data_IF_489203570962
#
_entry.id   IF_489203570962
#
_cell.length_a   1.000
_cell.length_b   1.000
_cell.length_c   1.000
_cell.angle_alpha   90.00
_cell.angle_beta   90.00
_cell.angle_gamma   90.00
#
_symmetry.space_group_name_H-M   'P 1'
#
loop_
_entity.id
_entity.type
_entity.pdbx_description
1 polymer ?
#
# COMPACT_ATOMS: atom_id res chain seq x y z
N UNK A 1 27.05 -11.76 18.14
CA UNK A 1 27.47 -12.69 17.11
C UNK A 1 27.33 -13.87 17.47
N UNK A 2 26.25 -14.41 16.46
CA UNK A 2 25.95 -16.17 16.80
C UNK A 2 27.32 -16.93 16.73
N UNK A 3 27.73 -17.74 17.79
CA UNK A 3 29.10 -19.01 17.71
C UNK A 3 28.76 -20.04 16.26
N UNK A 4 29.82 -20.59 16.19
CA UNK A 4 29.60 -21.49 15.09
C UNK A 4 29.16 -22.91 15.25
N UNK A 5 28.88 -23.08 16.62
CA UNK A 5 28.18 -24.17 17.07
C UNK A 5 26.35 -23.88 16.96
N UNK A 6 26.10 -22.87 17.49
CA UNK A 6 25.13 -21.98 17.94
C UNK A 6 24.80 -21.82 16.29
N UNK A 7 24.82 -21.41 15.00
CA UNK A 7 24.87 -21.54 13.83
C UNK A 7 23.95 -22.78 13.07
N UNK A 8 24.85 -23.59 13.53
CA UNK A 8 24.52 -24.81 13.21
C UNK A 8 23.45 -25.57 13.96
N UNK A 9 23.14 -25.36 15.15
CA UNK A 9 21.83 -25.95 15.69
C UNK A 9 20.76 -25.26 14.96
N UNK A 10 20.64 -23.75 14.80
CA UNK A 10 19.73 -22.70 14.58
C UNK A 10 19.37 -22.73 12.77
N UNK A 11 20.11 -23.32 11.86
CA UNK A 11 20.32 -24.21 10.57
C UNK A 11 19.69 -25.30 10.82
N UNK A 12 19.90 -26.11 11.41
CA UNK A 12 19.59 -27.61 11.50
C UNK A 12 17.90 -27.32 11.93
N UNK A 13 17.67 -26.95 13.26
CA UNK A 13 15.96 -26.31 13.56
C UNK A 13 15.41 -25.66 12.05
N UNK A 14 15.61 -24.87 11.48
CA UNK A 14 15.13 -24.28 10.68
C UNK A 14 14.85 -25.29 9.02
N UNK A 15 16.19 -26.08 8.81
CA UNK A 15 15.76 -27.10 7.85
C UNK A 15 15.00 -28.19 8.60
N UNK A 16 14.65 -28.47 9.61
CA UNK A 16 13.72 -29.45 10.34
C UNK A 16 12.62 -28.86 10.12
N UNK A 17 12.19 -27.59 10.88
CA UNK A 17 10.88 -26.81 10.13
C UNK A 17 10.13 -26.85 8.96
N UNK A 18 11.40 -26.53 7.81
CA UNK A 18 10.85 -26.85 6.63
C UNK A 18 10.41 -27.76 6.16
N UNK A 19 11.36 -28.85 6.42
CA UNK A 19 11.44 -30.29 6.22
C UNK A 19 9.25 -30.69 6.52
N UNK A 20 9.26 -30.56 7.74
CA UNK A 20 8.15 -30.70 8.25
C UNK A 20 7.46 -29.70 7.80
N UNK A 21 7.39 -28.86 6.90
CA UNK A 21 6.18 -27.57 6.32
C UNK A 21 6.50 -28.50 4.92
N UNK A 22 6.76 -29.21 4.60
CA UNK A 22 7.21 -29.82 2.76
C UNK A 22 6.49 -31.28 2.88
N UNK A 23 6.75 -31.81 3.96
CA UNK A 23 6.59 -33.48 4.23
C UNK A 23 5.34 -33.90 5.17
N UNK A 24 5.28 -33.01 5.81
CA UNK A 24 4.62 -33.18 7.25
C UNK A 24 3.34 -31.90 7.42
N UNK A 25 3.05 -31.59 6.14
CA UNK A 25 2.12 -29.88 6.68
C UNK A 25 1.14 -30.26 7.20
N UNK A 26 0.32 -28.89 7.74
CA UNK A 26 -0.98 -29.06 7.97
C UNK A 26 -1.62 -28.48 6.76
N UNK A 27 -3.06 -28.69 6.71
CA UNK A 27 -4.08 -27.89 6.18
C UNK A 27 -3.78 -27.00 6.02
N UNK A 28 -3.50 -25.86 7.14
CA UNK A 28 -3.42 -24.82 6.28
C UNK A 28 -1.86 -24.23 5.74
N UNK A 29 -0.70 -25.17 6.27
CA UNK A 29 0.37 -24.64 5.27
C UNK A 29 0.33 -25.33 4.10
N UNK A 30 -0.54 -26.51 3.75
CA UNK A 30 -0.27 -26.72 2.75
C UNK A 30 -1.15 -26.12 1.94
N UNK A 31 -2.41 -25.16 2.31
CA UNK A 31 -3.30 -24.07 1.74
C UNK A 31 -1.64 -22.72 1.33
N UNK A 32 -1.24 -22.61 1.99
CA UNK A 32 -0.06 -21.26 1.83
C UNK A 32 0.95 -21.95 0.73
N UNK A 33 1.45 -23.14 1.12
CA UNK A 33 2.20 -23.50 -0.29
C UNK A 33 1.74 -23.67 -1.66
N UNK A 34 0.50 -23.85 -1.88
CA UNK A 34 -0.21 -24.08 -2.68
C UNK A 34 -0.92 -22.72 -3.55
N UNK A 35 -0.97 -21.81 -2.67
CA UNK A 35 -1.02 -20.53 -3.08
C UNK A 35 -0.02 -19.96 -3.95
N UNK A 36 1.37 -20.21 -2.78
CA UNK A 36 2.99 -19.62 -3.27
C UNK A 36 2.94 -20.45 -4.75
N UNK A 37 2.50 -21.71 -4.81
CA UNK A 37 3.27 -22.21 -6.36
C UNK A 37 2.31 -21.33 -7.36
N UNK A 38 1.11 -21.18 -7.12
CA UNK A 38 -0.04 -21.07 -8.12
C UNK A 38 0.54 -19.48 -8.56
N UNK A 39 0.55 -18.89 -7.37
CA UNK A 39 1.41 -17.61 -7.79
C UNK A 39 2.78 -17.10 -8.64
N UNK A 40 3.59 -18.16 -8.41
CA UNK A 40 5.39 -17.97 -8.99
C UNK A 40 4.79 -19.15 -10.84
N UNK A 41 3.61 -20.08 -10.56
CA UNK A 41 2.68 -20.32 -11.99
C UNK A 41 2.57 -19.25 -12.94
N UNK A 42 1.66 -18.56 -12.38
CA UNK A 42 1.12 -16.89 -13.29
C UNK A 42 2.15 -16.27 -13.49
N UNK A 43 2.63 -16.17 -12.36
CA UNK A 43 3.95 -14.77 -12.86
C UNK A 43 4.53 -15.45 -13.93
N UNK A 44 4.98 -16.86 -13.86
CA UNK A 44 5.64 -17.82 -14.73
C UNK A 44 4.94 -17.78 -16.19
N UNK A 45 3.93 -17.91 -16.35
CA UNK A 45 2.90 -17.97 -17.80
C UNK A 45 2.64 -16.35 -18.32
N UNK A 46 2.96 -15.22 -17.39
CA UNK A 46 2.36 -14.15 -17.93
C UNK A 46 3.80 -13.56 -18.42
N UNK A 47 4.76 -13.92 -17.81
CA UNK A 47 6.46 -13.31 -18.31
C UNK A 47 6.60 -14.18 -19.44
N UNK A 48 6.19 -15.56 -20.09
CA UNK A 48 5.92 -16.28 -21.38
C UNK A 48 5.27 -15.39 -22.35
N UNK A 49 4.06 -14.64 -22.10
CA UNK A 49 3.35 -13.98 -23.21
C UNK A 49 3.89 -12.62 -23.81
N UNK A 50 4.67 -11.98 -24.35
CA UNK A 50 4.86 -10.69 -25.21
C UNK A 50 4.05 -9.88 -25.61
N UNK A 51 2.47 -10.60 -25.75
CA UNK A 51 1.44 -9.42 -25.83
C UNK A 51 0.71 -8.74 -24.33
N UNK A 52 0.55 -9.83 -23.42
CA UNK A 52 0.27 -9.45 -22.38
C UNK A 52 1.06 -8.14 -21.68
N UNK A 53 2.66 -8.46 -21.91
CA UNK A 53 3.45 -7.54 -20.89
C UNK A 53 3.71 -5.92 -21.77
N UNK A 54 3.59 -6.28 -23.30
CA UNK A 54 3.10 -4.76 -23.97
C UNK A 54 1.60 -4.60 -23.39
N UNK A 55 0.76 -4.53 -23.47
CA UNK A 55 -0.65 -4.46 -22.47
C UNK A 55 -0.33 -3.84 -21.39
N UNK A 56 0.61 -4.40 -20.27
CA UNK A 56 0.68 -4.20 -19.11
C UNK A 56 1.50 -2.41 -19.18
N UNK A 57 2.74 -2.49 -19.81
CA UNK A 57 3.10 -1.77 -20.22
C UNK A 57 2.86 0.10 -20.45
N UNK A 58 1.79 -0.42 -21.79
CA UNK A 58 0.63 0.71 -22.10
C UNK A 58 0.17 1.18 -21.62
N UNK A 59 -0.72 0.31 -20.91
CA UNK A 59 -1.97 0.68 -19.78
C UNK A 59 -1.40 1.04 -18.30
N UNK A 60 0.22 1.21 -17.69
CA UNK A 60 0.75 1.97 -16.94
C UNK A 60 1.29 3.04 -17.01
N UNK A 61 1.88 3.35 -18.30
CA UNK A 61 3.08 4.55 -18.45
C UNK A 61 1.78 5.61 -18.56
N UNK A 62 0.68 5.70 -18.57
CA UNK A 62 -0.16 7.18 -18.17
C UNK A 62 -1.51 7.03 -16.58
N UNK A 63 -0.73 5.72 -15.72
CA UNK A 63 -1.47 5.84 -15.03
C UNK A 63 -1.21 7.19 -14.04
N UNK A 64 -2.05 8.13 -13.54
CA UNK A 64 -2.14 8.44 -12.59
C UNK A 64 -2.74 8.21 -11.35
N UNK A 65 -1.81 8.64 -10.23
CA UNK A 65 -1.76 8.14 -9.05
C UNK A 65 -2.21 9.28 -8.03
N UNK A 66 -3.12 9.37 -7.78
CA UNK A 66 -2.86 10.24 -6.24
C UNK A 66 -2.98 9.36 -5.03
N UNK A 67 -1.41 9.25 -4.59
CA UNK A 67 -0.96 8.69 -3.38
C UNK A 67 -1.23 9.54 -1.96
N UNK A 68 -1.88 7.96 -1.65
CA UNK A 68 -2.91 8.46 -0.11
C UNK A 68 -1.65 8.68 1.21
N UNK A 69 -2.23 9.25 2.13
CA UNK A 69 -1.62 9.49 3.23
C UNK A 69 -1.13 8.30 3.98
N UNK A 70 -2.02 7.42 4.19
CA UNK A 70 -2.03 5.66 4.34
C UNK A 70 -0.69 5.28 3.87
N UNK A 71 -0.79 5.61 2.59
CA UNK A 71 0.75 4.82 1.96
C UNK A 71 1.78 5.40 2.09
N UNK A 72 1.68 6.96 2.36
CA UNK A 72 3.10 7.55 2.30
C UNK A 72 3.61 7.58 4.20
N UNK A 73 2.59 7.44 5.02
CA UNK A 73 3.25 7.00 6.22
C UNK A 73 3.91 5.78 6.30
N UNK A 74 3.28 4.81 5.57
CA UNK A 74 3.98 3.41 5.66
C UNK A 74 5.70 3.30 5.03
N UNK A 75 5.81 4.18 4.16
CA UNK A 75 6.88 4.80 3.28
C UNK A 75 7.71 5.61 4.11
N UNK A 76 7.37 6.23 5.25
CA UNK A 76 8.26 6.75 6.47
C UNK A 76 8.62 6.16 7.32
N UNK A 77 7.79 5.06 7.61
CA UNK A 77 8.01 3.89 8.40
C UNK A 77 8.79 3.04 7.93
N UNK A 78 9.13 2.44 7.13
CA UNK A 78 9.67 2.24 6.34
C UNK A 78 11.41 2.37 6.16
N UNK A 79 11.77 3.88 6.52
CA UNK A 79 12.77 4.01 6.47
C UNK A 79 14.29 3.62 6.34
N UNK A 80 13.90 3.02 7.45
CA UNK A 80 15.37 2.25 8.66
C UNK A 80 15.27 0.55 8.44
N UNK A 81 13.91 0.03 7.98
CA UNK A 81 14.26 -1.23 7.41
C UNK A 81 14.91 -1.73 6.36
N UNK A 82 15.53 -2.60 6.37
CA UNK A 82 16.36 -3.18 5.35
C UNK A 82 16.11 -2.78 3.89
N UNK A 83 16.74 -2.60 2.80
CA UNK A 83 16.39 -1.99 1.57
C UNK A 83 15.84 -3.05 0.79
N UNK A 84 15.57 -4.49 1.12
CA UNK A 84 14.68 -5.31 0.62
C UNK A 84 13.10 -6.01 1.31
N UNK A 85 13.76 -5.16 2.26
CA UNK A 85 12.29 -5.07 3.26
C UNK A 85 11.38 -3.65 2.94
N UNK A 86 11.88 -2.53 2.71
CA UNK A 86 11.11 -1.11 2.36
C UNK A 86 10.11 -1.33 1.54
N UNK A 87 9.10 -2.35 1.69
CA UNK A 87 7.83 -2.54 0.37
C UNK A 87 7.21 -1.50 0.27
N UNK A 88 6.62 -0.55 0.91
CA UNK A 88 6.03 0.29 0.31
C UNK A 88 6.67 1.37 -0.05
N UNK A 89 8.11 2.01 0.35
CA UNK A 89 8.80 2.29 -0.74
C UNK A 89 9.11 1.87 -2.04
N UNK A 90 9.55 0.66 -1.94
CA UNK A 90 10.46 0.05 -3.73
C UNK A 90 8.92 -0.03 -4.27
N UNK A 91 7.76 0.19 -3.74
CA UNK A 91 6.58 0.07 -4.59
C UNK A 91 6.04 1.18 -5.44
N UNK A 92 6.45 2.68 -4.56
CA UNK A 92 6.41 3.62 -4.99
C UNK A 92 7.88 4.10 -5.94
N UNK A 93 8.61 3.72 -5.76
CA UNK A 93 9.90 3.96 -6.71
C UNK A 93 9.48 3.34 -7.84
N UNK A 94 9.29 2.29 -7.62
CA UNK A 94 8.71 1.28 -9.05
C UNK A 94 7.41 1.75 -9.57
N UNK A 95 6.90 2.31 -9.16
CA UNK A 95 5.73 2.75 -10.22
C UNK A 95 6.22 3.91 -10.67
N UNK A 96 6.97 4.90 -10.33
CA UNK A 96 7.22 6.14 -10.99
C UNK A 96 8.22 5.46 -11.55
N UNK A 97 9.51 4.08 -12.05
CA UNK A 97 10.13 3.82 -12.82
C UNK A 97 9.28 3.06 -13.68
N UNK A 98 8.48 2.76 -13.80
CA UNK A 98 7.83 2.21 -14.64
C UNK A 98 6.50 3.33 -15.60
N UNK A 99 6.59 4.18 -15.17
CA UNK A 99 6.39 5.37 -15.79
C UNK A 99 4.48 6.11 -15.15
N UNK A 100 3.98 5.36 -14.30
CA UNK A 100 3.19 6.18 -13.32
C UNK A 100 3.50 7.72 -12.95
N UNK A 101 2.51 8.41 -13.19
CA UNK A 101 2.74 9.64 -12.61
C UNK A 101 1.94 9.73 -11.03
N UNK A 102 2.71 9.86 -9.76
CA UNK A 102 2.52 10.21 -8.48
C UNK A 102 2.55 11.08 -8.37
N UNK A 103 0.94 11.97 -7.92
CA UNK A 103 0.85 13.17 -7.33
C UNK A 103 0.41 13.15 -5.73
N UNK A 104 1.30 14.17 -5.05
CA UNK A 104 0.79 14.45 -3.77
C UNK A 104 -0.07 15.59 -3.48
N UNK A 105 -1.26 15.76 -3.37
CA UNK A 105 -2.01 16.72 -2.88
C UNK A 105 -1.94 16.83 -1.55
N UNK A 106 -2.33 18.61 -1.11
CA UNK A 106 -2.43 19.42 -0.51
C UNK A 106 -2.91 18.67 0.87
N UNK A 107 -4.37 18.49 0.94
CA UNK A 107 -4.96 17.97 1.73
C UNK A 107 -3.90 16.27 2.34
N UNK A 108 -3.57 15.97 1.34
CA UNK A 108 -2.78 14.70 1.81
C UNK A 108 -1.23 14.94 2.71
N UNK A 109 -0.67 16.20 2.08
CA UNK A 109 0.36 16.29 2.91
C UNK A 109 0.09 16.74 4.48
N UNK A 110 -0.79 17.47 4.52
CA UNK A 110 -1.78 18.05 5.92
C UNK A 110 -1.55 17.08 6.68
N UNK A 111 -2.38 15.55 6.54
CA UNK A 111 -2.81 14.61 7.00
C UNK A 111 -1.12 14.04 7.79
N UNK A 112 -0.30 13.75 6.58
CA UNK A 112 0.75 13.00 7.09
C UNK A 112 1.82 13.95 7.78
N UNK A 113 1.71 15.30 7.62
CA UNK A 113 2.42 16.19 8.65
C UNK A 113 1.55 16.41 10.10
N UNK A 114 0.15 16.04 10.17
CA UNK A 114 -0.86 15.71 11.53
C UNK A 114 -0.49 14.57 11.73
N UNK A 115 0.10 13.52 11.12
CA UNK A 115 0.10 11.77 11.83
C UNK A 115 1.27 12.33 12.30
N UNK A 116 2.64 12.59 11.71
CA UNK A 116 3.77 12.98 12.66
C UNK A 116 3.76 13.98 14.00
N UNK A 117 2.54 14.82 13.87
CA UNK A 117 2.85 15.78 15.20
C UNK A 117 1.99 14.88 16.26
N UNK A 118 0.80 14.31 15.67
CA UNK A 118 0.16 13.53 16.89
C UNK A 118 1.15 12.31 17.35
N UNK A 119 1.98 12.28 16.35
CA UNK A 119 3.22 10.81 16.16
C UNK A 119 4.23 11.60 17.71
N UNK A 120 4.30 12.41 17.78
CA UNK A 120 5.61 13.41 18.54
C UNK A 120 4.53 13.89 20.07
N UNK A 121 3.93 14.35 19.91
CA UNK A 121 3.13 14.89 21.18
C UNK A 121 2.90 13.43 22.03
N UNK A 122 1.65 12.21 21.42
CA UNK A 122 2.16 10.69 21.79
C UNK A 122 3.58 10.38 22.57
N UNK A 123 4.57 10.77 21.41
CA UNK A 123 5.58 9.93 22.15
C UNK A 123 6.44 10.70 23.44
N UNK A 124 6.14 11.78 23.30
CA UNK A 124 6.51 12.65 25.02
C UNK A 124 5.20 12.19 25.99
N UNK A 125 3.81 12.30 25.74
CA UNK A 125 3.12 11.98 26.74
C UNK A 125 3.55 10.57 27.62
N UNK A 126 3.64 9.88 26.38
CA UNK A 126 3.68 7.90 26.79
C UNK A 126 4.79 7.38 27.19
N UNK A 127 5.87 7.59 25.81
CA UNK A 127 6.89 6.79 25.93
C UNK A 127 8.04 7.49 26.30
N UNK A 128 8.66 8.57 26.75
CA UNK A 128 9.37 9.36 26.89
C UNK A 128 9.80 9.33 28.71
N UNK A 129 8.70 9.02 29.30
CA UNK A 129 8.52 8.98 30.24
C UNK A 129 9.10 7.66 31.11
N UNK A 130 8.87 6.73 30.03
CA UNK A 130 9.15 5.02 30.44
C UNK A 130 10.21 4.85 29.82
N UNK A 131 10.90 5.53 29.46
CA UNK A 131 12.06 5.17 28.38
C UNK A 131 13.52 4.05 28.84
N UNK A 132 13.45 3.65 29.91
CA UNK A 132 14.00 2.16 30.49
C UNK A 132 13.77 1.57 29.90
N UNK A 133 12.35 1.13 29.70
CA UNK A 133 11.51 -0.04 29.16
C UNK A 133 11.69 -0.40 27.94
N UNK A 134 12.97 -0.32 27.33
CA UNK A 134 13.13 -0.65 25.98
C UNK A 134 13.07 -1.66 25.65
N UNK A 135 11.87 -2.75 25.12
CA UNK A 135 11.91 -4.18 24.82
C UNK A 135 11.06 -4.18 23.66
N UNK A 136 11.87 -4.73 22.85
CA UNK A 136 11.25 -4.83 21.44
C UNK A 136 9.90 -6.11 21.87
N UNK A 137 9.04 -6.37 22.62
CA UNK A 137 7.95 -6.92 22.99
C UNK A 137 6.73 -5.62 22.83
N UNK A 138 7.43 -4.61 23.39
CA UNK A 138 6.25 -3.59 24.04
C UNK A 138 6.28 -2.47 22.65
N UNK A 139 7.52 -2.43 21.85
CA UNK A 139 7.31 -1.68 21.08
C UNK A 139 5.91 -2.20 19.71
N UNK A 140 5.87 -3.34 20.06
CA UNK A 140 4.56 -4.06 19.03
C UNK A 140 2.77 -3.62 19.56
N UNK A 141 2.89 -3.13 20.88
CA UNK A 141 1.64 -2.73 21.28
C UNK A 141 1.69 -0.97 20.88
N UNK A 142 2.75 -0.24 20.25
CA UNK A 142 2.50 1.11 20.51
C UNK A 142 1.52 1.50 19.05
N UNK A 143 0.43 2.51 19.15
CA UNK A 143 -0.64 2.45 18.14
C UNK A 143 0.10 2.92 16.94
N UNK A 144 0.85 3.80 17.39
CA UNK A 144 1.72 4.59 16.24
C UNK A 144 2.62 4.33 15.72
N UNK A 145 2.31 3.74 14.26
CA UNK A 145 3.09 3.18 13.45
C UNK A 145 4.65 4.00 13.26
N UNK A 146 4.86 5.26 13.46
CA UNK A 146 6.02 5.89 13.07
C UNK A 146 6.79 5.75 14.58
N UNK A 147 6.38 5.81 15.43
CA UNK A 147 7.03 5.37 16.77
C UNK A 147 8.02 3.87 16.91
N UNK A 148 6.79 2.98 16.19
CA UNK A 148 6.83 1.49 16.61
C UNK A 148 8.09 1.71 14.84
N UNK A 149 8.40 2.40 14.39
CA UNK A 149 9.36 2.48 13.12
C UNK A 149 10.61 3.06 13.91
N UNK A 150 10.78 3.71 15.01
CA UNK A 150 11.82 4.28 15.66
C UNK A 150 11.88 3.34 16.33
N UNK A 151 11.34 2.81 17.35
CA UNK A 151 12.02 1.73 18.27
C UNK A 151 12.48 0.21 17.58
N UNK A 152 11.97 -0.56 16.92
CA UNK A 152 12.57 -1.35 15.49
C UNK A 152 13.73 -0.93 14.69
N UNK A 153 13.70 -0.06 14.41
CA UNK A 153 15.34 0.85 13.90
C UNK A 153 16.18 0.86 14.78
N UNK A 154 15.95 1.37 15.82
CA UNK A 154 17.21 1.10 17.64
C UNK A 154 17.08 -0.54 17.49
N UNK A 155 16.69 -0.90 17.79
CA UNK A 155 17.00 -2.90 18.32
C UNK A 155 17.47 -3.62 16.43
N UNK A 156 17.13 -3.52 15.84
CA UNK A 156 17.43 -3.86 14.46
C UNK A 156 18.78 -3.20 13.61
N UNK A 157 19.76 -4.50 13.22
CA UNK A 157 20.94 -3.87 12.48
C UNK A 157 20.70 -2.90 11.69
N UNK A 158 20.80 -2.06 11.64
CA UNK A 158 20.79 -0.85 10.00
C UNK A 158 22.31 0.11 10.51
N UNK A 159 22.97 0.47 9.17
CA UNK A 159 24.00 1.24 9.06
C UNK A 159 23.97 2.66 9.41
N UNK A 160 22.63 3.07 9.39
CA UNK A 160 21.59 4.56 10.14
C UNK A 160 21.01 4.10 10.96
N UNK A 161 21.19 4.22 12.40
CA UNK A 161 20.13 4.07 13.45
C UNK A 161 19.85 5.98 13.82
N UNK A 162 18.71 6.04 14.03
CA UNK A 162 17.92 6.69 14.55
C UNK A 162 18.30 6.74 16.28
N UNK A 163 19.28 7.18 16.73
CA UNK A 163 19.61 7.54 18.05
C UNK A 163 18.24 7.95 19.21
N UNK A 164 17.47 8.66 18.57
CA UNK A 164 16.37 9.73 19.23
C UNK A 164 14.86 9.63 18.46
N UNK A 165 13.84 10.10 18.78
CA UNK A 165 13.08 10.45 18.00
C UNK A 165 12.89 11.73 17.57
N UNK A 166 13.57 12.87 17.66
CA UNK A 166 13.90 14.06 17.29
C UNK A 166 15.24 13.51 15.87
N UNK A 167 16.22 12.64 16.12
CA UNK A 167 17.36 11.97 14.93
C UNK A 167 16.17 11.60 13.70
N UNK A 168 14.78 10.36 14.27
CA UNK A 168 14.00 10.12 13.23
C UNK A 168 13.19 10.77 12.44
N UNK A 169 12.19 12.18 13.35
CA UNK A 169 11.91 13.14 12.58
C UNK A 169 13.11 14.07 11.74
N UNK A 170 13.76 14.58 11.92
CA UNK A 170 14.59 15.00 11.58
C UNK A 170 15.16 14.68 10.19
N UNK A 171 15.18 13.28 9.60
CA UNK A 171 15.37 13.08 8.28
C UNK A 171 14.02 12.73 7.47
N UNK A 172 13.13 14.04 7.94
CA UNK A 172 11.84 14.41 7.21
C UNK A 172 11.26 15.96 7.36
N UNK A 173 11.88 16.11 7.87
CA UNK A 173 11.82 17.94 8.59
C UNK A 173 12.70 17.80 9.82
N UNK A 174 13.47 19.62 9.56
CA UNK A 174 13.43 19.68 11.02
C UNK A 174 12.85 19.74 12.40
N UNK A 175 13.24 18.60 13.12
CA UNK A 175 12.61 18.55 14.74
C UNK A 175 11.93 20.02 15.30
N UNK A 176 12.86 21.11 15.70
CA UNK A 176 13.00 22.43 15.80
C UNK A 176 11.34 23.10 15.33
N UNK A 177 11.20 22.37 14.23
CA UNK A 177 10.48 23.32 12.95
C UNK A 177 9.06 22.50 13.04
N UNK A 178 8.84 20.95 13.93
CA UNK A 178 7.34 20.35 13.33
C UNK A 178 6.76 20.65 13.59
N UNK A 179 6.22 21.39 14.56
CA UNK A 179 5.08 22.00 14.77
C UNK A 179 4.90 23.54 13.96
N UNK A 180 5.99 24.17 13.27
CA UNK A 180 5.68 25.00 13.28
C UNK A 180 5.20 25.24 11.21
N UNK A 181 4.76 26.06 10.28
CA UNK A 181 4.57 26.26 8.89
C UNK A 181 5.48 25.90 7.86
N UNK A 182 6.68 25.75 8.57
CA UNK A 182 7.94 25.22 8.11
C UNK A 182 8.38 23.92 7.91
N UNK A 183 7.83 23.20 8.40
CA UNK A 183 7.67 21.50 8.36
C UNK A 183 6.83 21.06 7.30
N UNK A 184 5.83 21.82 6.73
CA UNK A 184 5.09 21.70 5.37
C UNK A 184 5.95 21.16 4.32
N UNK A 185 6.82 22.50 4.03
CA UNK A 185 7.45 22.83 3.03
C UNK A 185 8.41 22.06 2.71
N UNK A 186 8.99 21.66 4.14
CA UNK A 186 10.12 20.56 4.44
C UNK A 186 9.70 19.17 4.25
N UNK A 187 8.85 18.59 4.22
CA UNK A 187 8.01 17.34 4.21
C UNK A 187 7.89 17.39 2.71
N UNK A 188 6.85 18.27 2.14
CA UNK A 188 7.00 18.21 1.11
C UNK A 188 8.22 17.92 0.08
N UNK A 189 9.22 19.07 -0.03
CA UNK A 189 10.17 18.79 -0.11
C UNK A 189 11.09 17.53 -0.24
N UNK A 190 11.00 16.70 0.82
CA UNK A 190 11.32 15.18 0.89
C UNK A 190 10.62 14.33 0.28
N UNK A 191 9.40 14.59 0.54
CA UNK A 191 8.34 13.51 -0.46
C UNK A 191 8.42 13.21 -2.12
N UNK A 192 8.68 14.78 -2.21
CA UNK A 192 8.78 15.03 -4.04
C UNK A 192 10.25 14.67 -4.34
N UNK A 193 11.40 14.91 -3.30
CA UNK A 193 13.15 14.57 -4.09
C UNK A 193 12.83 12.96 -3.52
N UNK A 194 12.22 12.35 -3.27
CA UNK A 194 12.73 10.96 -2.30
C UNK A 194 11.58 9.82 -3.36
N UNK A 195 10.34 10.59 -3.68
CA UNK A 195 9.42 9.46 -4.64
C UNK A 195 9.27 9.84 -5.39
N UNK A 196 9.78 10.98 -6.10
CA UNK A 196 8.81 11.71 -7.61
C UNK A 196 7.63 12.66 -7.55
N UNK A 197 6.69 12.87 -6.13
CA UNK A 197 5.65 13.08 -6.23
C UNK A 197 6.03 14.13 -7.16
N UNK A 198 4.78 14.28 -8.21
CA UNK A 198 4.16 15.68 -8.44
C UNK A 198 3.08 16.61 -7.39
N UNK A 199 3.53 17.69 -6.89
CA UNK A 199 2.83 18.62 -5.72
C UNK A 199 1.32 19.36 -6.41
N UNK A 200 0.27 19.29 -6.13
CA UNK A 200 -1.01 19.94 -6.14
C UNK A 200 -1.14 20.71 -4.55
N UNK A 201 -1.04 21.95 -4.61
CA UNK A 201 -1.02 23.05 -3.79
C UNK A 201 -2.93 23.01 -3.60
N UNK A 202 -3.08 24.00 -2.59
CA UNK A 202 -4.54 24.53 -2.21
C UNK A 202 -4.76 25.37 -3.30
N UNK A 203 -4.31 25.89 -3.76
CA UNK A 203 -4.85 27.05 -4.87
C UNK A 203 -5.43 25.58 -5.74
N UNK A 204 -4.72 25.25 -6.74
CA UNK A 204 -5.15 23.93 -7.59
C UNK A 204 -6.14 23.03 -7.13
N UNK A 205 -6.00 22.76 -6.15
CA UNK A 205 -7.39 21.65 -4.74
C UNK A 205 -8.84 22.39 -5.14
N UNK A 206 -8.72 23.87 -4.82
CA UNK A 206 -9.53 24.84 -4.74
C UNK A 206 -10.05 24.88 -5.62
N UNK A 207 -9.35 24.87 -7.12
CA UNK A 207 -9.92 25.28 -8.38
C UNK A 207 -10.87 24.45 -8.96
N UNK A 208 -10.35 23.11 -8.25
CA UNK A 208 -10.64 21.61 -9.10
C UNK A 208 -12.22 20.60 -8.15
N UNK A 209 -12.01 21.34 -7.12
CA UNK A 209 -13.26 20.87 -6.08
C UNK A 209 -14.13 21.91 -5.96
N UNK A 210 -15.22 21.01 -6.09
CA UNK A 210 -16.70 21.96 -5.74
C UNK A 210 -17.05 22.29 -4.24
N UNK A 211 -17.12 23.30 -3.73
CA UNK A 211 -17.61 23.77 -2.45
C UNK A 211 -18.86 22.74 -2.23
N UNK A 212 -19.71 23.19 -2.56
CA UNK A 212 -20.92 22.32 -2.49
C UNK A 212 -20.95 20.59 -1.99
N UNK A 213 -20.35 20.23 -2.99
CA UNK A 213 -20.48 18.73 -3.61
C UNK A 213 -19.13 18.29 -1.96
N UNK A 214 -18.25 19.45 -2.08
CA UNK A 214 -16.97 18.82 -0.44
C UNK A 214 -17.79 18.62 0.62
N UNK A 215 -18.82 19.81 1.03
CA UNK A 215 -19.80 19.78 2.01
C UNK A 215 -20.20 18.63 1.87
N UNK A 216 -21.20 18.39 1.40
CA UNK A 216 -21.84 16.92 1.32
C UNK A 216 -21.02 15.80 1.30
N UNK A 217 -19.77 15.56 0.70
CA UNK A 217 -19.16 14.62 0.71
C UNK A 217 -18.70 14.03 2.57
N UNK A 218 -17.73 15.18 2.82
CA UNK A 218 -17.44 15.45 4.06
C UNK A 218 -18.49 14.96 5.16
N UNK A 219 -19.68 15.63 4.91
CA UNK A 219 -21.10 15.65 6.16
C UNK A 219 -21.17 14.06 5.90
N UNK A 220 -21.02 12.81 4.80
CA UNK A 220 -21.06 11.21 4.74
C UNK A 220 -20.24 10.71 5.53
N UNK A 221 -19.52 11.24 5.24
CA UNK A 221 -17.95 10.67 6.16
C UNK A 221 -17.31 11.14 7.27
N UNK A 222 -18.84 12.21 8.05
CA UNK A 222 -18.28 12.46 9.35
C UNK A 222 -18.72 11.52 10.18
N UNK A 223 -19.47 10.27 10.23
CA UNK A 223 -20.03 9.34 11.28
C UNK A 223 -18.91 8.53 11.00
N UNK A 224 -17.74 8.05 10.26
CA UNK A 224 -17.33 7.07 10.04
C UNK A 224 -16.10 7.16 10.04
N UNK A 225 -15.25 8.55 10.16
CA UNK A 225 -14.17 8.95 10.55
C UNK A 225 -13.78 9.07 12.04
N UNK A 226 -12.70 9.08 12.44
CA UNK A 226 -12.36 9.55 14.21
C UNK A 226 -12.40 11.07 13.92
N UNK A 227 -12.12 12.03 12.95
CA UNK A 227 -12.02 13.47 12.70
C UNK A 227 -12.74 14.01 11.79
N UNK A 228 -13.46 14.82 11.42
CA UNK A 228 -13.85 16.08 10.72
C UNK A 228 -12.79 16.43 9.68
N UNK A 229 -11.39 16.53 9.88
CA UNK A 229 -10.14 16.93 9.14
C UNK A 229 -9.81 15.53 8.23
N UNK A 230 -9.76 14.25 9.00
CA UNK A 230 -9.67 13.52 7.82
C UNK A 230 -10.97 12.90 7.06
N UNK A 231 -12.24 13.03 6.97
CA UNK A 231 -13.08 13.43 6.42
C UNK A 231 -13.27 14.37 5.22
N UNK A 232 -12.86 15.73 5.62
CA UNK A 232 -12.30 16.33 4.78
C UNK A 232 -11.01 16.26 3.69
N UNK A 233 -10.18 16.11 4.18
CA UNK A 233 -8.90 15.46 3.32
C UNK A 233 -9.84 14.47 2.40
N UNK A 234 -10.38 13.49 2.77
CA UNK A 234 -10.86 12.18 1.99
C UNK A 234 -11.65 12.46 0.60
N UNK A 235 -12.57 13.73 1.00
CA UNK A 235 -13.25 14.02 0.06
C UNK A 235 -12.65 14.98 -0.79
N UNK A 236 -11.87 15.95 -0.76
CA UNK A 236 -11.01 16.41 -1.47
C UNK A 236 -10.22 15.47 -2.54
N UNK A 237 -9.99 14.57 -2.47
CA UNK A 237 -9.04 13.57 -2.81
C UNK A 237 -10.11 12.89 -3.91
N UNK A 238 -11.32 12.46 -3.41
CA UNK A 238 -12.18 11.82 -4.07
C UNK A 238 -12.89 12.82 -5.24
N UNK A 239 -13.16 14.45 -5.28
CA UNK A 239 -13.30 15.03 -6.11
C UNK A 239 -11.68 15.57 -6.95
N UNK A 240 -10.64 15.22 -6.57
CA UNK A 240 -9.71 15.36 -7.50
C UNK A 240 -9.41 14.48 -8.10
N UNK A 241 -10.15 13.34 -8.12
CA UNK A 241 -9.95 11.71 -9.13
C UNK A 241 -10.93 11.94 -9.78
N UNK A 242 -12.35 12.57 -9.64
CA UNK A 242 -13.35 12.63 -10.01
C UNK A 242 -12.91 13.74 -11.37
N UNK A 243 -12.58 14.37 -10.75
CA UNK A 243 -12.58 16.20 -12.24
C UNK A 243 -11.80 15.81 -13.13
N UNK A 244 -10.08 15.22 -12.46
CA UNK A 244 -8.99 14.72 -13.84
C UNK A 244 -9.59 13.47 -14.59
N UNK A 245 -10.60 12.84 -14.06
CA UNK A 245 -11.26 11.75 -15.03
C UNK A 245 -12.25 12.19 -15.96
N UNK A 246 -13.00 13.35 -15.36
CA UNK A 246 -13.72 14.16 -16.67
C UNK A 246 -13.35 15.11 -17.40
N UNK A 247 -12.37 15.78 -17.01
CA UNK A 247 -11.05 16.59 -17.75
C UNK A 247 -10.74 15.60 -18.80
N UNK A 248 -9.79 14.44 -18.73
CA UNK A 248 -9.51 13.81 -19.76
C UNK A 248 -10.53 13.12 -20.54
N UNK A 249 -11.53 12.97 -20.23
CA UNK A 249 -13.04 12.20 -20.67
C UNK A 249 -12.40 10.83 -20.45
N UNK A 250 -12.06 10.38 -19.51
CA UNK A 250 -11.79 9.13 -19.45
C UNK A 250 -13.04 7.87 -19.41
N UNK A 251 -13.86 8.28 -19.39
CA UNK A 251 -15.39 7.52 -19.19
C UNK A 251 -15.97 7.30 -20.83
N UNK A 252 -15.72 8.32 -21.97
CA UNK A 252 -15.87 8.57 -23.09
C UNK A 252 -14.79 7.98 -23.90
N UNK A 253 -13.54 8.11 -23.40
CA UNK A 253 -12.48 7.01 -24.28
C UNK A 253 -12.42 6.07 -24.56
N UNK A 254 -12.85 5.11 -25.71
CA UNK A 254 -12.96 3.99 -25.76
C UNK A 254 -11.07 3.45 -25.79
N UNK A 255 -10.67 3.36 -24.12
CA UNK A 255 -9.61 2.70 -24.11
C UNK A 255 -9.75 1.70 -23.62
N UNK A 256 -8.84 0.36 -23.95
CA UNK A 256 -8.87 -0.84 -23.59
C UNK A 256 -8.36 -0.90 -22.71
N UNK A 257 -7.52 0.16 -21.79
CA UNK A 257 -7.13 -0.38 -20.09
C UNK A 257 -8.07 0.56 -19.22
N UNK A 258 -8.94 1.08 -19.48
CA UNK A 258 -10.12 1.29 -18.45
C UNK A 258 -9.10 2.61 -17.81
N UNK A 259 -10.10 3.81 -16.95
CA UNK A 259 -9.52 4.39 -16.10
C UNK A 259 -8.06 4.52 -15.93
N UNK A 260 -7.80 5.70 -16.32
CA UNK A 260 -5.76 6.38 -16.14
C UNK A 260 -5.49 6.97 -14.52
N UNK A 261 -6.69 7.74 -14.06
CA UNK A 261 -6.71 8.24 -13.08
C UNK A 261 -7.36 7.72 -11.68
N UNK A 262 -6.32 7.17 -10.31
CA UNK A 262 -6.82 6.66 -9.37
C UNK A 262 -6.16 7.21 -7.94
N UNK A 263 -7.22 6.59 -6.82
CA UNK A 263 -6.55 7.11 -5.79
C UNK A 263 -5.86 6.14 -4.90
N UNK A 264 -4.72 5.88 -4.42
CA UNK A 264 -4.03 4.45 -4.28
C UNK A 264 -4.04 4.59 -2.76
N UNK A 265 -4.95 3.80 -2.14
CA UNK A 265 -4.86 4.03 -0.67
C UNK A 265 -5.38 2.38 -0.30
N UNK A 266 -4.87 1.85 0.90
CA UNK A 266 -5.35 0.67 1.86
C UNK A 266 -6.61 1.05 2.22
N UNK A 267 -7.12 1.98 2.82
CA UNK A 267 -8.04 1.97 3.70
C UNK A 267 -9.32 2.70 3.73
N UNK A 268 -9.23 3.21 2.32
CA UNK A 268 -10.41 4.06 2.00
C UNK A 268 -11.87 3.41 1.15
N UNK A 269 -11.76 2.30 0.92
CA UNK A 269 -12.93 2.33 0.29
C UNK A 269 -14.04 1.86 1.22
N UNK A 270 -14.33 1.65 2.11
CA UNK A 270 -15.65 2.08 3.04
C UNK A 270 -16.26 3.18 2.63
N UNK A 271 -15.21 4.13 2.56
CA UNK A 271 -15.49 6.14 2.61
C UNK A 271 -15.83 6.39 1.06
N UNK A 272 -14.94 5.84 0.16
CA UNK A 272 -14.87 5.91 -1.23
C UNK A 272 -16.73 5.77 -1.72
N UNK A 273 -17.10 3.98 -1.26
CA UNK A 273 -18.37 4.04 -1.24
C UNK A 273 -19.66 4.39 -0.99
N UNK A 274 -19.49 5.52 0.10
CA UNK A 274 -20.49 6.30 0.69
C UNK A 274 -20.07 7.50 -0.17
N UNK A 275 -19.55 8.00 -0.33
CA UNK A 275 -19.05 9.38 -1.14
C UNK A 275 -19.37 8.73 -2.60
N UNK A 276 -19.20 8.09 -3.17
CA UNK A 276 -19.89 7.65 -4.41
C UNK A 276 -21.05 7.26 -4.65
N UNK A 277 -22.42 6.96 -3.67
CA UNK A 277 -23.49 6.72 -3.69
C UNK A 277 -24.01 8.04 -3.56
N UNK A 278 -23.37 9.06 -2.83
CA UNK A 278 -23.72 10.24 -2.42
C UNK A 278 -23.53 11.32 -4.21
N UNK A 279 -22.60 11.15 -4.19
CA UNK A 279 -22.00 11.13 -5.58
C UNK A 279 -22.69 11.44 -7.15
N UNK A 280 -23.83 9.96 -6.58
CA UNK A 280 -24.09 9.06 -8.28
C UNK A 280 -22.93 9.36 -8.98
N UNK A 281 -21.88 8.89 -8.31
CA UNK A 281 -20.66 9.00 -9.53
C UNK A 281 -20.08 7.47 -9.37
N UNK A 282 -18.73 6.83 -10.27
CA UNK A 282 -18.50 5.65 -10.16
C UNK A 282 -17.47 5.41 -8.61
N UNK A 283 -17.69 3.98 -7.93
CA UNK A 283 -16.71 4.06 -6.76
C UNK A 283 -15.79 3.22 -7.31
N UNK A 284 -15.51 3.17 -8.15
CA UNK A 284 -13.91 2.75 -9.02
C UNK A 284 -13.15 3.61 -9.09
N UNK A 285 -13.06 4.18 -8.06
CA UNK A 285 -11.56 5.54 -8.17
C UNK A 285 -10.74 5.02 -7.03
N UNK A 286 -10.49 4.25 -6.10
CA UNK A 286 -9.49 3.64 -5.25
C UNK A 286 -8.51 2.44 -6.36
N UNK A 287 -7.39 2.32 -6.40
CA UNK A 287 -6.44 1.74 -6.23
C UNK A 287 -5.77 0.86 -5.07
N UNK A 288 -6.00 -0.47 -5.24
CA UNK A 288 -4.81 -1.15 -3.94
C UNK A 288 -3.80 -1.20 -4.21
N UNK A 289 -2.82 -0.92 -3.56
CA UNK A 289 -1.33 -0.89 -3.22
C UNK A 289 -0.86 -2.36 -3.78
N UNK A 290 -1.59 -3.57 -3.11
CA UNK A 290 -1.54 -4.84 -4.26
C UNK A 290 -1.53 -5.01 -5.02
N UNK A 291 -2.49 -4.10 -6.13
CA UNK A 291 -2.62 -4.53 -7.48
C UNK A 291 -1.53 -4.12 -8.26
N UNK A 292 -1.21 -2.49 -7.85
CA UNK A 292 -0.34 -1.81 -8.32
C UNK A 292 1.25 -2.79 -8.54
N UNK A 293 1.61 -3.43 -7.06
CA UNK A 293 2.53 -4.70 -6.75
C UNK A 293 2.83 -5.71 -8.03
N UNK A 294 1.43 -6.36 -7.89
CA UNK A 294 1.17 -7.38 -9.07
C UNK A 294 1.62 -6.70 -10.62
N UNK A 295 0.96 -5.52 -11.03
CA UNK A 295 0.78 -5.02 -12.81
C UNK A 295 2.72 -4.69 -12.34
N UNK A 296 3.40 -4.26 -11.82
CA UNK A 296 5.08 -3.56 -11.56
C UNK A 296 5.90 -4.81 -12.12
N UNK A 297 4.93 -6.24 -11.12
CA UNK A 297 5.88 -7.39 -11.55
C UNK A 297 5.59 -7.84 -13.05
N UNK A 298 4.46 -7.59 -13.57
CA UNK A 298 4.16 -7.69 -15.08
C UNK A 298 4.57 -7.34 -16.06
N UNK A 299 4.89 -5.68 -15.58
CA UNK A 299 5.83 -4.47 -16.65
C UNK A 299 6.91 -5.14 -17.21
N UNK A 300 7.30 -5.38 -18.44
CA UNK A 300 8.53 -5.67 -19.04
C UNK A 300 9.49 -4.36 -18.48
N UNK A 301 9.38 -2.98 -19.08
CA UNK A 301 10.08 -1.82 -18.60
C UNK A 301 10.39 -1.78 -17.26
N UNK A 302 10.12 -2.41 -16.04
CA UNK A 302 10.33 -3.28 -15.05
C UNK A 302 11.07 -3.93 -14.81
N UNK A 303 11.96 -3.94 -15.67
CA UNK A 303 13.53 -4.82 -15.61
C UNK A 303 14.47 -4.56 -14.80
N UNK A 304 14.61 -3.25 -14.56
CA UNK A 304 15.39 -2.48 -13.31
C UNK A 304 14.34 -2.50 -12.37
N UNK A 305 13.40 -2.71 -12.09
CA UNK A 305 12.23 -2.26 -10.76
C UNK A 305 11.71 -3.83 -10.46
N UNK A 306 12.13 -4.79 -11.18
CA UNK A 306 12.54 -5.93 -10.84
C UNK A 306 13.60 -6.42 -10.31
N UNK A 307 14.32 -5.94 -10.44
CA UNK A 307 15.85 -6.10 -9.65
C UNK A 307 15.96 -5.60 -8.69
N UNK A 308 15.10 -4.21 -8.78
CA UNK A 308 14.92 -4.31 -7.10
C UNK A 308 13.83 -4.56 -6.20
N UNK A 309 12.94 -5.02 -6.87
CA UNK A 309 12.15 -6.06 -6.52
C UNK A 309 12.35 -7.66 -6.56
N UNK A 310 13.84 -7.93 -6.51
CA UNK A 310 14.43 -9.30 -7.03
C UNK A 310 14.57 -9.82 -5.49
N UNK A 311 14.49 -9.41 -4.25
CA UNK A 311 14.30 -9.87 -2.89
C UNK A 311 13.28 -9.72 -2.18
N UNK A 312 11.99 -9.15 -3.17
CA UNK A 312 11.16 -9.25 -2.97
C UNK A 312 10.22 -11.13 -2.36
N UNK A 313 11.03 -11.89 -2.83
CA UNK A 313 10.56 -13.34 -2.99
C UNK A 313 12.56 -13.98 -2.24
N UNK A 314 11.77 -14.54 -1.37
CA UNK A 314 10.12 -14.77 -0.12
C UNK A 314 10.66 -14.10 0.47
N UNK A 315 9.64 -13.04 0.53
CA UNK A 315 9.12 -12.13 1.37
C UNK A 315 7.80 -12.59 1.64
N UNK A 316 7.27 -12.23 3.50
CA UNK A 316 6.15 -12.16 3.58
C UNK A 316 4.85 -11.95 2.60
N UNK A 317 5.68 -10.59 1.93
CA UNK A 317 4.80 -9.98 1.24
C UNK A 317 4.37 -11.20 -0.48
N UNK A 318 5.45 -12.36 -0.86
CA UNK A 318 5.69 -13.21 -1.79
C UNK A 318 4.22 -13.89 -1.51
N UNK A 319 4.24 -14.57 -0.28
CA UNK A 319 2.85 -15.33 0.29
C UNK A 319 1.43 -14.03 0.89
N UNK A 320 1.28 -13.15 0.72
CA UNK A 320 0.32 -11.89 0.59
C UNK A 320 0.12 -12.50 -0.84
N UNK A 321 0.88 -11.79 -1.86
CA UNK A 321 1.04 -11.87 -2.96
C UNK A 321 0.18 -13.11 -3.75
N UNK A 322 0.76 -14.59 -3.05
CA UNK A 322 -0.23 -15.50 -3.76
C UNK A 322 -1.42 -15.49 -3.15
N UNK A 323 -1.70 -15.22 -1.83
CA UNK A 323 -3.18 -15.33 -1.15
C UNK A 323 -3.75 -14.41 -2.42
N UNK A 324 -4.36 -13.62 -3.17
CA UNK A 324 -4.62 -13.09 -3.68
C UNK A 324 -5.01 -13.16 -4.83
N UNK A 325 -5.68 -14.28 -5.38
CA UNK A 325 -6.21 -14.79 -6.50
C UNK A 325 -7.03 -16.07 -6.62
N UNK A 326 -7.94 -16.09 -6.19
CA UNK A 326 -8.81 -17.23 -6.10
C UNK A 326 -8.96 -17.80 -7.53
N UNK A 327 -8.36 -19.57 -7.55
CA UNK A 327 -8.15 -20.11 -8.81
C UNK A 327 -10.04 -19.84 -9.88
N UNK A 328 -10.95 -19.76 -8.90
CA UNK A 328 -12.14 -19.57 -9.54
C UNK A 328 -12.20 -18.03 -10.26
N UNK A 329 -11.96 -17.28 -9.56
CA UNK A 329 -11.90 -15.91 -10.29
C UNK A 329 -10.96 -15.47 -11.26
N UNK A 330 -9.16 -16.33 -11.62
CA UNK A 330 -8.68 -16.12 -12.20
C UNK A 330 -9.45 -16.84 -13.96
N UNK A 331 -9.62 -18.34 -13.46
CA UNK A 331 -10.37 -18.88 -14.54
C UNK A 331 -11.36 -18.34 -14.99
N UNK A 332 -12.55 -17.59 -14.73
CA UNK A 332 -13.31 -16.43 -14.90
C UNK A 332 -13.03 -15.63 -15.05
N UNK A 333 -11.49 -14.69 -15.04
CA UNK A 333 -11.04 -13.91 -15.54
C UNK A 333 -9.95 -14.38 -17.31
N UNK A 334 -9.93 -15.22 -17.30
CA UNK A 334 -9.38 -15.89 -18.35
C UNK A 334 -10.31 -16.47 -19.23
N UNK A 335 -11.46 -17.20 -18.55
CA UNK A 335 -12.52 -17.34 -19.84
C UNK A 335 -13.39 -15.97 -20.33
N UNK A 336 -13.25 -14.56 -19.41
CA UNK A 336 -14.10 -13.81 -20.07
C UNK A 336 -13.21 -13.28 -21.07
N UNK A 337 -11.50 -12.94 -20.76
CA UNK A 337 -10.50 -12.47 -22.00
C UNK A 337 -10.52 -13.74 -23.07
N UNK A 338 -10.88 -14.93 -22.73
CA UNK A 338 -11.13 -15.84 -23.90
C UNK A 338 -12.33 -15.62 -24.95
N UNK A 339 -13.42 -15.65 -24.02
CA UNK A 339 -14.46 -15.00 -24.99
C UNK A 339 -14.51 -13.23 -25.23
N UNK A 340 -13.86 -12.51 -25.11
CA UNK A 340 -13.75 -11.20 -25.10
C UNK A 340 -12.76 -11.16 -26.98
N UNK A 341 -11.54 -12.42 -26.76
CA UNK A 341 -11.62 -12.76 -28.08
C UNK A 341 -12.11 -13.12 -29.53
N UNK A 342 -13.42 -13.66 -28.76
CA UNK A 342 -13.93 -13.98 -29.87
C UNK A 342 -15.23 -12.66 -30.68
N UNK A 343 -15.16 -11.54 -29.64
CA UNK A 343 -15.55 -10.35 -30.37
C UNK A 343 -15.23 -9.68 -30.98
N UNK A 344 -15.75 -8.47 -31.56
CA UNK A 344 -15.34 -7.89 -32.71
C UNK A 344 -14.40 -6.44 -31.60
N UNK A 345 -13.06 -5.85 -32.65
CA UNK A 345 -12.35 -5.12 -31.89
C UNK A 345 -12.82 -4.12 -30.29
N UNK A 346 -13.86 -3.26 -31.02
CA UNK A 346 -14.03 -2.32 -30.23
C UNK A 346 -15.31 -2.56 -28.64
N UNK A 347 -15.83 -4.24 -29.20
CA UNK A 347 -16.21 -4.78 -27.71
C UNK A 347 -15.40 -5.45 -27.62
N UNK A 348 -14.29 -5.93 -27.86
CA UNK A 348 -13.44 -6.62 -26.73
C UNK A 348 -12.70 -5.43 -26.19
N UNK A 349 -12.10 -3.96 -26.63
CA UNK A 349 -11.44 -2.99 -25.90
C UNK A 349 -12.28 -2.53 -24.71
N UNK A 350 -13.51 -2.81 -24.82
CA UNK A 350 -14.72 -2.02 -23.42
C UNK A 350 -14.75 -3.50 -22.62
N UNK A 351 -14.94 -4.15 -23.02
CA UNK A 351 -14.91 -5.55 -22.05
C UNK A 351 -13.51 -5.87 -21.57
N UNK A 352 -12.36 -5.42 -22.16
CA UNK A 352 -11.18 -5.12 -21.31
C UNK A 352 -11.04 -4.14 -20.62
N UNK A 353 -11.72 -3.24 -20.70
CA UNK A 353 -11.57 -1.79 -19.89
C UNK A 353 -12.15 -2.22 -18.04
N UNK A 354 -13.40 -2.82 -18.90
CA UNK A 354 -14.10 -3.11 -18.01
C UNK A 354 -14.10 -4.35 -16.44
N UNK A 355 -12.82 -5.11 -16.71
CA UNK A 355 -12.34 -6.43 -15.88
C UNK A 355 -11.14 -5.44 -15.61
N UNK A 356 -10.32 -4.39 -16.41
CA UNK A 356 -9.36 -3.95 -15.46
C UNK A 356 -9.60 -2.98 -14.74
N UNK A 357 -10.83 -2.31 -14.59
CA UNK A 357 -11.38 -1.69 -13.48
C UNK A 357 -11.77 -2.16 -12.45
N UNK A 358 -12.43 -3.58 -12.92
CA UNK A 358 -12.91 -4.17 -12.19
C UNK A 358 -11.56 -5.08 -10.58
N UNK A 359 -10.45 -5.07 -11.13
CA UNK A 359 -9.28 -5.55 -10.83
C UNK A 359 -8.34 -4.49 -9.87
N UNK A 360 -8.69 -3.29 -10.57
CA UNK A 360 -7.76 -2.31 -9.88
C UNK A 360 -8.72 -1.69 -8.62
N UNK A 361 -9.64 -2.04 -8.80
CA UNK A 361 -11.07 -1.13 -7.73
C UNK A 361 -11.29 -2.69 -6.41
N UNK A 362 -11.61 -3.90 -6.84
CA UNK A 362 -11.59 -4.66 -6.08
C UNK A 362 -10.70 -4.88 -4.76
N UNK A 363 -11.63 -4.47 -3.85
CA UNK A 363 -10.98 -5.12 -2.33
C UNK A 363 -11.22 -6.39 -2.29
N UNK A 364 -10.22 -7.19 -1.96
CA UNK A 364 -10.28 -8.68 -1.83
C UNK A 364 -10.54 -8.60 -0.05
N UNK A 365 -11.25 -8.18 0.10
CA UNK A 365 -11.69 -8.35 1.66
C UNK A 365 -12.82 -9.20 1.73
N UNK A 366 -13.60 -10.38 0.80
CA UNK A 366 -14.28 -11.15 0.69
C UNK A 366 -13.52 -12.14 0.93
N UNK A 367 -12.29 -12.96 1.20
CA UNK A 367 -11.44 -13.43 1.57
C UNK A 367 -10.88 -13.37 2.76
N UNK A 368 -10.88 -12.43 3.93
CA UNK A 368 -10.57 -12.32 5.12
C UNK A 368 -11.20 -12.44 6.29
N UNK A 369 -12.03 -13.41 6.25
CA UNK A 369 -12.95 -14.30 7.50
C UNK A 369 -12.00 -15.40 7.66
N UNK A 370 -10.90 -15.50 8.38
CA UNK A 370 -10.76 -17.05 9.01
C UNK A 370 -8.69 -16.44 9.28
N UNK A 371 -8.49 -15.47 10.17
CA UNK A 371 -7.19 -15.10 10.37
C UNK A 371 -7.58 -14.32 11.29
N UNK A 372 -8.92 -14.04 11.75
CA UNK A 372 -8.74 -13.62 13.06
C UNK A 372 -8.14 -14.68 14.00
N UNK A 373 -6.94 -14.17 14.80
CA UNK A 373 -6.42 -14.36 16.22
C UNK A 373 -7.30 -15.08 16.94
N UNK A 374 -8.06 -16.31 16.30
CA UNK A 374 -8.57 -17.22 17.37
C UNK A 374 -7.67 -18.04 17.79
N UNK A 375 -7.05 -17.52 18.99
CA UNK A 375 -6.27 -18.46 19.52
C UNK A 375 -4.61 -18.37 20.73
N UNK A 376 -4.88 -17.09 21.02
CA UNK A 376 -4.04 -16.62 22.10
C UNK A 376 -4.95 -16.07 23.14
N UNK A 377 -7.02 -16.02 23.66
CA UNK A 377 -7.66 -16.03 24.80
C UNK A 377 -7.62 -17.40 25.34
N UNK A 378 -6.45 -18.06 25.96
CA UNK A 378 -6.77 -18.91 27.40
C UNK A 378 -6.06 -18.22 28.14
N UNK A 379 -6.73 -17.68 29.47
CA UNK A 379 -6.93 -17.67 30.57
C UNK A 379 -5.48 -18.33 31.07
N UNK A 380 -4.57 -17.00 31.31
CA UNK A 380 -3.71 -17.56 32.61
C UNK A 380 -4.14 -18.17 33.49
N UNK A 381 -3.51 -19.14 33.84
CA UNK A 381 -3.90 -20.07 35.24
C UNK A 381 -2.93 -19.05 36.53
N UNK A 382 -3.86 -18.39 37.30
CA UNK A 382 -3.30 -17.90 38.69
C UNK A 382 -2.82 -19.01 39.50
N UNK A 383 -1.75 -18.56 39.11
CA UNK A 383 -0.47 -19.18 40.13
C UNK A 383 -1.05 -18.93 41.42
N UNK A 384 -1.95 -19.64 42.22
CA UNK A 384 -2.12 -19.57 43.85
C UNK A 384 -0.37 -19.90 44.39
N UNK A 385 0.19 -18.81 44.93
CA UNK A 385 0.55 -18.66 46.53
C UNK A 385 1.01 -17.35 47.00
#
# INVERSE_FOLDING_TARGET
MLTGETRLLVADAVNDALRRIFYSSTASQRNLLQRMSRAYSVVFVLNGEPRVLRYFDDAFSHTRLYVGADILIKTLAERYVQPEDQHTRNLIKAAHSAGAHLILAAPVLEEVLGHLRGSDTWFHEYLDPVRAIQDYDVARYVPKILIRALLYAQVLPSESRPSSWQEFVNQFCNYPDLHRPDAAVQLQRYLQAEFKLHFEDWSTVNSLCDDEEHVLLRNVLTEMKESEFLARNDAYVFQLVSHCRATEQEDARSSEYGYQTWWLSEGEGAAVRAMARVARSSNRILMHPGFLAKFIQLAPTAALARKQLADFLPSLLGIKLARRIAEADFRKLIDTVREAESLEPGRRAAQMADIMDQLRGVRHSEFSEDFEDRGLGETLPMLDT
#
